data_IF_125274265339
#
_entry.id   IF_125274265339
#
_cell.length_a   1.000
_cell.length_b   1.000
_cell.length_c   1.000
_cell.angle_alpha   90.00
_cell.angle_beta   90.00
_cell.angle_gamma   90.00
#
_symmetry.space_group_name_H-M   'P 1'
#
loop_
_entity.id
_entity.type
_entity.pdbx_description
1 polymer ?
#
# COMPACT_ATOMS: atom_id res chain seq x y z
N UNK A 1 6.02 -20.63 -9.48
CA UNK A 1 5.06 -19.89 -9.27
C UNK A 1 4.99 -18.80 -8.14
N UNK A 2 4.42 -17.56 -8.19
CA UNK A 2 5.01 -16.52 -7.14
C UNK A 2 4.78 -16.98 -5.92
N UNK A 3 5.46 -17.29 -4.77
CA UNK A 3 5.46 -16.97 -3.55
C UNK A 3 4.98 -16.30 -3.27
N UNK A 4 3.36 -16.45 -2.10
CA UNK A 4 2.70 -15.57 -1.93
C UNK A 4 2.17 -15.89 -0.67
N UNK A 5 3.54 -15.30 0.09
CA UNK A 5 3.54 -15.78 1.83
C UNK A 5 2.44 -15.75 2.54
N UNK A 6 0.93 -15.11 2.36
CA UNK A 6 0.37 -14.23 3.38
C UNK A 6 0.63 -13.34 4.18
N UNK A 7 2.23 -12.92 4.19
CA UNK A 7 2.62 -12.23 5.50
C UNK A 7 2.83 -10.73 4.07
N UNK A 8 1.97 -9.56 4.46
CA UNK A 8 2.33 -8.69 3.83
C UNK A 8 3.55 -8.07 3.41
N UNK A 9 3.30 -6.84 2.76
CA UNK A 9 4.95 -6.12 2.05
C UNK A 9 5.65 -6.33 3.34
N UNK A 10 7.01 -6.27 3.09
CA UNK A 10 7.97 -6.56 3.99
C UNK A 10 9.06 -4.95 3.38
N UNK A 11 9.95 -4.67 4.59
CA UNK A 11 10.68 -3.45 4.00
C UNK A 11 11.64 -3.72 3.74
N UNK A 12 12.12 -3.45 2.50
CA UNK A 12 13.42 -3.19 1.81
C UNK A 12 14.68 -2.83 2.35
N UNK A 13 14.64 -1.97 3.71
CA UNK A 13 15.64 -1.45 4.40
C UNK A 13 15.81 -2.81 5.53
N UNK A 14 15.22 -2.87 6.35
CA UNK A 14 15.22 -4.07 7.75
C UNK A 14 14.27 -5.03 7.66
N UNK A 15 13.29 -5.51 6.67
CA UNK A 15 12.65 -6.89 6.93
C UNK A 15 11.30 -6.67 7.32
N UNK A 16 11.44 -6.11 8.03
CA UNK A 16 10.10 -5.68 9.08
C UNK A 16 9.02 -5.57 8.45
N UNK A 17 7.62 -6.33 8.80
CA UNK A 17 6.30 -5.70 8.36
C UNK A 17 5.86 -4.42 8.08
N UNK A 18 5.33 -4.12 6.97
CA UNK A 18 4.78 -2.47 6.54
C UNK A 18 3.26 -2.85 7.09
N UNK A 19 3.20 -2.07 7.61
CA UNK A 19 1.63 -1.13 7.62
C UNK A 19 0.93 -0.38 7.13
N UNK A 20 -0.02 -0.74 6.24
CA UNK A 20 -1.09 -0.22 4.97
C UNK A 20 -1.45 1.29 5.40
N UNK A 21 -1.50 2.23 5.11
CA UNK A 21 -1.95 3.88 5.45
C UNK A 21 -2.77 4.01 4.18
N UNK A 22 -3.87 3.23 4.03
CA UNK A 22 -4.84 3.66 2.67
C UNK A 22 -5.46 5.13 2.65
N UNK A 23 -5.48 5.87 3.74
CA UNK A 23 -6.30 6.70 3.67
C UNK A 23 -5.00 8.33 2.99
N UNK A 24 -3.61 7.71 3.12
CA UNK A 24 -2.53 8.36 2.66
C UNK A 24 -2.03 7.52 1.13
N UNK A 25 -2.42 6.82 0.67
CA UNK A 25 -1.74 5.84 0.08
C UNK A 25 -0.61 5.21 0.37
N UNK A 26 -0.10 5.31 1.31
CA UNK A 26 1.22 4.95 2.01
C UNK A 26 1.83 4.25 2.79
N UNK A 27 2.84 3.30 2.71
CA UNK A 27 2.88 2.17 3.36
C UNK A 27 4.57 2.93 4.49
N UNK A 28 4.08 2.44 5.65
CA UNK A 28 5.19 2.40 6.70
C UNK A 28 5.68 0.94 7.43
N UNK A 29 7.07 1.14 7.60
CA UNK A 29 7.66 -0.01 7.77
C UNK A 29 7.30 -0.08 9.70
N UNK A 30 6.71 -0.95 10.67
CA UNK A 30 6.38 -1.37 11.84
C UNK A 30 8.14 -1.16 12.68
N UNK A 31 9.32 -1.14 11.81
CA UNK A 31 10.36 -1.14 12.84
C UNK A 31 11.35 -0.35 12.49
N UNK A 32 11.88 0.02 11.16
CA UNK A 32 12.24 1.75 11.09
C UNK A 32 11.75 2.74 11.11
N UNK A 33 10.22 2.95 11.24
CA UNK A 33 9.41 3.86 10.56
C UNK A 33 9.38 4.38 9.60
N UNK A 34 10.37 4.01 8.50
CA UNK A 34 10.51 4.91 7.36
C UNK A 34 9.09 4.80 5.87
N UNK A 35 8.89 5.93 5.51
CA UNK A 35 7.82 5.56 4.73
C UNK A 35 8.29 5.18 3.11
N UNK A 36 7.08 4.38 2.72
CA UNK A 36 7.76 3.31 1.26
C UNK A 36 5.80 3.81 0.88
N UNK A 37 6.60 4.40 -0.69
CA UNK A 37 5.99 4.71 -1.32
C UNK A 37 4.85 3.53 -1.91
N UNK A 38 3.08 3.40 -2.10
CA UNK A 38 2.23 2.78 -2.46
C UNK A 38 2.09 3.41 -3.92
N UNK A 39 2.71 3.16 -4.63
CA UNK A 39 2.12 3.36 -6.18
C UNK A 39 1.07 2.69 -6.60
N UNK A 40 -0.19 3.03 -6.63
CA UNK A 40 -1.10 2.17 -7.74
C UNK A 40 -0.04 2.45 -8.79
N UNK A 41 -0.67 1.05 -9.14
CA UNK A 41 -1.07 1.11 -11.21
C UNK A 41 -1.91 2.19 -12.09
N UNK A 42 -1.43 2.29 -12.97
CA UNK A 42 -1.91 3.34 -13.74
C UNK A 42 -3.41 3.26 -14.03
N UNK A 43 -4.02 2.19 -13.99
CA UNK A 43 -5.51 1.61 -14.32
C UNK A 43 -6.40 1.53 -12.71
N UNK A 44 -5.18 1.06 -11.63
CA UNK A 44 -5.93 1.04 -9.95
C UNK A 44 -6.56 2.18 -10.05
N UNK A 45 -8.00 1.55 -9.19
CA UNK A 45 -8.39 3.12 -8.50
C UNK A 45 -7.77 3.66 -7.26
N UNK A 46 -7.91 4.74 -6.68
CA UNK A 46 -7.61 4.51 -5.38
C UNK A 46 -7.97 3.69 -4.29
N UNK A 47 -7.28 3.03 -3.08
CA UNK A 47 -7.90 2.47 -2.31
C UNK A 47 -9.25 3.47 -1.36
N UNK A 48 -9.09 4.42 -1.22
CA UNK A 48 -9.93 5.07 -0.94
C UNK A 48 -10.43 6.65 -1.87
N UNK A 49 -11.69 6.37 -2.30
CA UNK A 49 -11.96 7.31 -3.10
C UNK A 49 -13.75 7.54 -2.51
N UNK A 50 -13.84 8.78 -2.82
CA UNK A 50 -15.29 9.28 -2.13
C UNK A 50 -16.34 8.88 -3.03
N UNK A 51 -17.16 8.41 -3.14
CA UNK A 51 -18.41 7.70 -3.27
C UNK A 51 -19.21 8.68 -4.50
N UNK A 52 -19.13 9.40 -4.33
CA UNK A 52 -19.16 11.01 -5.72
C UNK A 52 -18.06 10.50 -6.76
N UNK A 53 -17.11 10.51 -6.71
CA UNK A 53 -15.61 10.16 -7.01
C UNK A 53 -16.26 8.48 -8.55
N UNK A 54 -16.65 7.57 -7.80
CA UNK A 54 -17.18 6.45 -8.91
C UNK A 54 -18.39 6.88 -9.59
N UNK A 55 -19.18 7.86 -9.20
CA UNK A 55 -20.38 8.30 -10.64
C UNK A 55 -20.10 9.12 -11.76
N UNK A 56 -18.35 9.37 -12.08
CA UNK A 56 -18.71 10.43 -12.83
C UNK A 56 -17.46 9.39 -14.48
N UNK A 57 -17.65 8.20 -14.22
CA UNK A 57 -16.96 7.21 -14.88
C UNK A 57 -18.38 6.13 -16.01
#
# INVERSE_FOLDING_TARGET
MSHYDGIGPRCPECGGPLVSFSTYQDRICNDCKQPQPWELKEDQQPLVANSRDRRAK
#
